data_IF_440340406572
#
_entry.id   IF_440340406572
#
_cell.length_a   1.000
_cell.length_b   1.000
_cell.length_c   1.000
_cell.angle_alpha   90.00
_cell.angle_beta   90.00
_cell.angle_gamma   90.00
#
_symmetry.space_group_name_H-M   'P 1'
#
loop_
_entity.id
_entity.type
_entity.pdbx_description
1 polymer ?
#
# COMPACT_ATOMS: atom_id res chain seq x y z
N UNK A 1 -2.68 2.61 12.29
CA UNK A 1 -3.50 1.72 11.15
C UNK A 1 -2.05 0.94 10.08
N UNK A 2 -2.72 -0.36 9.77
CA UNK A 2 -1.33 -0.80 8.57
C UNK A 2 -1.78 -1.23 7.47
N UNK A 3 -1.28 -1.62 6.49
CA UNK A 3 -1.28 -2.54 5.40
C UNK A 3 -0.10 -2.55 4.47
N UNK A 4 -0.35 -3.53 3.56
CA UNK A 4 0.76 -3.81 2.16
C UNK A 4 -0.49 -3.46 1.56
N UNK A 5 0.05 -2.88 -0.13
CA UNK A 5 -0.97 -2.40 -1.15
C UNK A 5 -1.84 -1.64 -1.11
N UNK A 6 -3.01 -2.25 -1.83
CA UNK A 6 -4.12 -1.89 -0.94
C UNK A 6 -4.61 -1.46 0.54
N UNK A 7 -3.99 -2.21 1.31
CA UNK A 7 -4.44 -1.69 2.33
C UNK A 7 -3.22 -0.55 2.66
N UNK A 8 -2.19 -0.67 2.16
CA UNK A 8 -0.90 0.56 2.86
C UNK A 8 -1.99 1.89 2.18
N UNK A 9 -1.75 1.85 1.01
CA UNK A 9 -2.22 3.15 0.56
C UNK A 9 -3.57 3.76 0.94
N UNK A 10 -4.84 3.01 1.15
CA UNK A 10 -5.84 2.98 2.30
C UNK A 10 -4.87 3.72 3.55
N UNK A 11 -4.37 3.22 4.20
CA UNK A 11 -3.55 4.27 5.45
C UNK A 11 -3.54 5.36 5.09
N UNK A 12 -2.37 5.64 4.33
CA UNK A 12 -2.44 6.89 3.82
C UNK A 12 -3.58 7.88 3.45
N UNK A 13 -4.34 7.58 2.52
CA UNK A 13 -5.87 8.40 2.32
C UNK A 13 -6.44 8.46 3.44
N UNK A 14 -6.65 7.23 4.38
CA UNK A 14 -7.42 8.22 5.96
C UNK A 14 -6.31 8.84 6.74
N UNK A 15 -5.18 8.67 6.61
CA UNK A 15 -4.27 9.65 6.85
C UNK A 15 -4.21 11.02 6.77
N UNK A 16 -4.47 11.42 5.22
CA UNK A 16 -4.71 12.69 5.04
C UNK A 16 -6.01 13.25 4.99
N UNK A 17 -7.31 12.22 5.50
CA UNK A 17 -8.36 12.83 5.94
C UNK A 17 -8.43 13.30 7.48
N UNK A 18 -7.49 12.88 8.30
CA UNK A 18 -6.80 13.95 9.43
C UNK A 18 -8.20 13.70 10.48
N UNK A 19 -8.52 12.56 10.82
CA UNK A 19 -9.40 11.93 12.01
C UNK A 19 -8.35 11.83 13.31
N UNK A 20 -9.12 12.75 14.20
CA UNK A 20 -8.52 13.23 15.16
C UNK A 20 -7.70 11.98 16.58
N UNK A 21 -8.50 10.91 16.20
CA UNK A 21 -7.74 9.30 16.81
C UNK A 21 -6.60 8.95 16.09
N UNK A 22 -6.36 9.26 14.48
CA UNK A 22 -5.16 8.67 14.11
C UNK A 22 -3.85 9.32 14.04
N UNK A 23 -2.98 8.57 15.28
CA UNK A 23 -2.06 9.19 15.63
C UNK A 23 -0.51 8.69 14.75
N UNK A 24 -0.57 7.35 14.04
CA UNK A 24 0.19 7.22 13.13
C UNK A 24 -0.38 5.51 12.12
N UNK A 25 0.52 5.57 10.79
CA UNK A 25 0.43 4.53 9.93
C UNK A 25 1.66 3.66 9.85
N UNK A 26 1.47 2.67 9.13
CA UNK A 26 2.25 1.81 8.61
C UNK A 26 2.07 1.36 7.51
N UNK A 27 2.83 2.12 6.23
CA UNK A 27 2.00 1.81 5.23
C UNK A 27 3.19 1.00 4.64
N UNK A 28 2.81 -0.13 4.00
CA UNK A 28 3.82 -1.57 3.04
C UNK A 28 3.82 -1.20 1.40
N UNK A 29 4.64 -1.36 1.11
CA UNK A 29 4.74 -1.45 -0.65
C UNK A 29 3.44 -0.92 -1.32
N UNK A 30 2.98 0.37 -1.00
CA UNK A 30 1.73 1.28 -1.54
C UNK A 30 2.16 2.17 -2.20
N UNK A 31 1.40 3.12 -2.69
CA UNK A 31 1.19 4.36 -3.76
C UNK A 31 0.91 5.32 -3.10
N UNK A 32 1.32 6.48 -3.40
CA UNK A 32 0.94 8.04 -2.92
C UNK A 32 0.50 8.52 -4.32
N UNK A 33 0.73 7.66 -5.78
CA UNK A 33 0.08 8.31 -6.99
C UNK A 33 -0.46 6.75 -7.63
N UNK A 34 -1.92 7.30 -7.56
CA UNK A 34 -3.02 6.09 -8.31
C UNK A 34 -2.93 5.86 -9.83
N UNK A 35 -2.15 6.25 -10.50
CA UNK A 35 -2.40 6.29 -11.93
C UNK A 35 -0.73 6.84 -12.46
N UNK A 36 0.56 7.50 -11.93
CA UNK A 36 1.99 7.44 -12.57
C UNK A 36 2.44 5.65 -11.64
N UNK A 37 2.23 5.56 -10.57
CA UNK A 37 2.60 4.89 -9.74
C UNK A 37 1.86 3.36 -8.93
N UNK A 38 0.97 3.16 -9.77
CA UNK A 38 0.07 1.96 -9.55
C UNK A 38 -0.24 1.06 -10.47
N UNK A 39 -0.46 -0.55 -9.68
CA UNK A 39 -1.33 -1.96 -10.70
C UNK A 39 -1.67 -0.90 -12.23
N UNK A 40 -2.68 -0.29 -11.86
CA UNK A 40 -3.51 0.40 -12.61
C UNK A 40 -2.44 1.16 -14.70
N UNK A 41 -1.34 2.09 -13.89
CA UNK A 41 -1.22 3.04 -15.09
C UNK A 41 0.47 2.94 -13.99
N UNK A 42 1.37 3.27 -14.93
CA UNK A 42 3.12 3.49 -14.48
C UNK A 42 3.98 4.36 -15.65
N UNK A 43 3.89 5.84 -15.34
CA UNK A 43 4.30 6.49 -16.21
C UNK A 43 3.38 6.77 -17.17
N UNK A 44 2.12 6.69 -16.99
CA UNK A 44 1.20 6.79 -18.21
C UNK A 44 0.65 5.50 -18.99
N UNK A 45 1.55 4.46 -19.10
CA UNK A 45 1.94 3.06 -19.46
C UNK A 45 0.58 2.16 -18.63
N UNK A 46 -0.21 1.71 -19.54
CA UNK A 46 -1.57 0.60 -19.03
C UNK A 46 -0.51 -0.31 -18.65
N UNK A 47 -0.97 -0.92 -17.40
CA UNK A 47 -0.08 -2.19 -16.49
C UNK A 47 -0.76 -3.77 -17.10
N UNK A 48 -0.48 -4.87 -17.51
CA UNK A 48 -1.27 -6.01 -17.37
C UNK A 48 -1.82 -5.88 -16.15
N UNK A 49 -1.32 -5.65 -14.73
CA UNK A 49 -1.52 -5.68 -13.42
C UNK A 49 -3.35 -5.10 -13.12
N UNK A 50 -3.59 -4.25 -14.25
CA UNK A 50 -5.18 -3.62 -14.42
C UNK A 50 -5.82 -4.62 -14.31
N UNK A 51 -5.56 -5.58 -15.14
CA UNK A 51 -6.29 -6.56 -16.11
C UNK A 51 -6.22 -7.87 -14.42
N UNK A 52 -5.26 -8.05 -14.36
CA UNK A 52 -5.08 -8.98 -13.39
C UNK A 52 -5.56 -8.58 -11.82
N UNK A 53 -5.54 -7.36 -11.58
CA UNK A 53 -6.56 -7.21 -10.14
C UNK A 53 -7.95 -6.94 -10.12
N UNK A 54 -8.24 -6.11 -11.69
CA UNK A 54 -9.88 -6.42 -11.66
C UNK A 54 -10.61 -7.31 -11.93
N UNK A 55 -9.86 -8.62 -12.45
CA UNK A 55 -10.60 -10.30 -12.35
C UNK A 55 -10.09 -10.74 -10.88
N UNK A 56 -9.38 -10.37 -10.01
CA UNK A 56 -9.00 -10.67 -8.58
C UNK A 56 -10.34 -10.08 -7.78
N UNK A 57 -10.42 -8.64 -8.51
CA UNK A 57 -11.24 -7.99 -6.88
C UNK A 57 -12.96 -8.20 -7.45
N UNK A 58 -13.23 -8.82 -8.64
CA UNK A 58 -14.22 -9.12 -9.09
C UNK A 58 -14.91 -10.69 -8.20
N UNK A 59 -13.79 -11.48 -8.43
CA UNK A 59 -13.63 -12.90 -7.84
C UNK A 59 -13.59 -12.79 -6.42
N UNK A 60 -13.42 -11.53 -5.52
CA UNK A 60 -13.06 -11.51 -4.44
C UNK A 60 -14.85 -10.92 -3.77
N UNK A 61 -15.48 -10.04 -4.78
CA UNK A 61 -16.63 -9.03 -4.54
C UNK A 61 -17.82 -9.75 -4.07
N UNK A 62 -17.60 -11.02 -5.75
CA UNK A 62 -18.75 -12.03 -6.16
C UNK A 62 -18.87 -13.19 -4.91
N UNK A 63 -18.26 -13.13 -3.90
CA UNK A 63 -18.38 -14.49 -3.38
C UNK A 63 -20.02 -14.21 -2.25
N UNK A 64 -20.31 -15.15 -2.20
CA UNK A 64 -21.28 -15.16 -1.57
C UNK A 64 -21.16 -14.90 0.26
N UNK A 65 -22.41 -14.58 1.10
CA UNK A 65 -21.60 -14.17 2.66
C UNK A 65 -21.98 -15.75 3.26
N UNK A 66 -21.53 -15.86 4.46
CA UNK A 66 -21.34 -16.73 5.08
C UNK A 66 -22.82 -17.06 5.77
N UNK A 67 -23.42 -18.11 4.90
CA UNK A 67 -24.63 -18.57 5.19
C UNK A 67 -24.91 -18.70 6.83
N UNK A 68 -24.23 -19.08 7.58
CA UNK A 68 -24.37 -19.20 9.64
C UNK A 68 -24.33 -17.84 9.66
N UNK A 69 -23.70 -16.98 9.00
CA UNK A 69 -23.58 -15.28 9.73
C UNK A 69 -24.79 -14.85 9.60
N UNK A 70 -25.19 -14.89 7.61
CA UNK A 70 -26.31 -13.78 7.52
C UNK A 70 -27.57 -14.46 7.89
N UNK A 71 -27.80 -15.94 8.03
CA UNK A 71 -28.76 -16.28 8.84
C UNK A 71 -29.56 -16.77 7.66
N UNK A 72 -30.11 -18.33 7.46
CA UNK A 72 -31.49 -18.97 7.49
C UNK A 72 -30.90 -19.27 5.26
N UNK A 73 -32.51 -18.99 4.58
CA UNK A 73 -31.83 -18.69 3.65
C UNK A 73 -32.21 -17.90 2.58
N UNK A 74 -31.89 -16.42 3.61
CA UNK A 74 -31.44 -15.16 3.17
C UNK A 74 -29.72 -14.96 2.58
N UNK A 75 -29.21 -15.63 2.67
CA UNK A 75 -27.74 -15.67 2.24
C UNK A 75 -27.83 -15.52 0.54
N UNK A 76 -28.77 -16.10 0.31
CA UNK A 76 -28.38 -16.73 -1.45
C UNK A 76 -29.40 -15.20 -1.96
N UNK A 77 -30.55 -14.61 -1.31
CA UNK A 77 -30.98 -13.12 -2.22
C UNK A 77 -30.01 -12.08 -1.60
N UNK A 78 -29.50 -11.81 -0.18
CA UNK A 78 -28.08 -10.68 -0.64
C UNK A 78 -27.04 -11.32 -1.00
N UNK A 79 -26.96 -12.26 -1.60
CA UNK A 79 -25.78 -12.63 -2.97
C UNK A 79 -26.42 -12.44 -4.43
N UNK A 80 -26.85 -12.31 -4.41
CA UNK A 80 -27.93 -12.21 -5.41
C UNK A 80 -28.03 -10.65 -5.64
N UNK A 81 -28.57 -9.95 -4.78
CA UNK A 81 -28.51 -8.46 -5.08
C UNK A 81 -27.40 -7.86 -4.80
N UNK A 82 -26.17 -8.10 -4.16
CA UNK A 82 -24.41 -7.94 -4.49
C UNK A 82 -24.08 -8.01 -5.91
N UNK A 83 -24.53 -9.16 -6.29
CA UNK A 83 -24.03 -9.45 -7.45
C UNK A 83 -24.76 -9.00 -8.90
N UNK A 84 -25.78 -8.36 -8.69
CA UNK A 84 -26.69 -7.55 -9.22
C UNK A 84 -25.87 -5.96 -9.36
N UNK A 85 -25.65 -5.55 -8.31
CA UNK A 85 -24.88 -4.34 -7.71
C UNK A 85 -23.60 -4.39 -7.92
N UNK A 86 -23.10 -4.76 -7.81
CA UNK A 86 -21.41 -4.73 -8.02
C UNK A 86 -20.80 -4.07 -9.14
N UNK A 87 -19.62 -3.29 -8.99
CA UNK A 87 -19.18 -2.92 -10.02
C UNK A 87 -18.20 -3.43 -10.68
N UNK A 88 -17.92 -3.80 -11.92
CA UNK A 88 -16.93 -4.24 -13.15
C UNK A 88 -16.10 -3.07 -12.79
N UNK A 89 -15.00 -3.57 -12.19
CA UNK A 89 -14.26 -2.39 -12.12
C UNK A 89 -13.19 -2.23 -12.85
N UNK A 90 -12.73 -3.28 -14.12
CA UNK A 90 -12.24 -3.18 -15.53
C UNK A 90 -12.72 -2.02 -16.52
N UNK A 91 -13.75 -1.78 -17.35
CA UNK A 91 -14.38 -0.87 -17.72
C UNK A 91 -14.17 0.35 -16.56
N UNK A 92 -14.09 0.67 -16.12
CA UNK A 92 -13.90 2.12 -15.10
C UNK A 92 -12.45 2.07 -15.16
N UNK A 93 -11.86 1.44 -14.54
CA UNK A 93 -10.19 1.98 -15.17
C UNK A 93 -9.76 2.15 -16.44
N UNK A 94 -10.04 1.41 -17.40
CA UNK A 94 -9.96 1.51 -18.38
C UNK A 94 -10.39 2.90 -19.40
N UNK A 95 -11.70 3.25 -18.36
CA UNK A 95 -12.15 4.44 -18.93
C UNK A 95 -11.40 5.50 -18.92
N UNK A 96 -10.63 5.86 -17.74
CA UNK A 96 -10.04 6.80 -16.91
C UNK A 96 -8.61 6.62 -17.54
N UNK A 97 -8.16 6.71 -19.13
CA UNK A 97 -6.51 6.65 -19.91
C UNK A 97 -5.82 8.01 -19.29
N UNK A 98 -6.03 8.57 -18.79
CA UNK A 98 -5.35 9.57 -18.89
C UNK A 98 -5.81 10.32 -17.13
N UNK A 99 -4.73 11.01 -16.81
CA UNK A 99 -4.65 11.64 -15.08
C UNK A 99 -5.63 12.63 -15.25
N UNK A 100 -6.68 12.04 -14.57
CA UNK A 100 -8.14 13.02 -14.31
C UNK A 100 -8.35 12.89 -12.72
N UNK A 101 -9.50 13.47 -12.48
CA UNK A 101 -9.96 13.40 -11.31
C UNK A 101 -10.25 12.12 -10.54
N UNK A 102 -10.38 11.30 -11.06
CA UNK A 102 -10.74 9.88 -11.08
C UNK A 102 -9.95 9.57 -9.74
N UNK A 103 -8.29 9.88 -10.87
CA UNK A 103 -6.93 9.44 -9.66
C UNK A 103 -6.71 10.34 -8.79
N UNK A 104 -6.93 11.63 -9.04
CA UNK A 104 -6.37 12.61 -7.82
C UNK A 104 -6.98 12.24 -7.16
N UNK A 105 -8.10 11.92 -6.69
CA UNK A 105 -9.16 12.05 -5.81
C UNK A 105 -8.47 10.75 -4.43
N UNK A 106 -7.85 9.70 -5.27
CA UNK A 106 -7.13 8.72 -4.30
C UNK A 106 -5.73 8.81 -4.12
N UNK A 107 -4.99 9.87 -4.72
CA UNK A 107 -3.74 10.12 -4.74
C UNK A 107 -3.34 11.30 -3.39
N UNK A 108 -2.28 10.51 -2.38
CA UNK A 108 -1.94 11.88 -1.26
C UNK A 108 -0.70 13.18 -2.43
N UNK A 109 -0.61 12.23 -3.21
CA UNK A 109 0.61 13.47 -3.78
C UNK A 109 -0.10 14.79 -4.24
N UNK A 110 -1.32 14.67 -3.85
CA UNK A 110 -1.88 15.88 -4.35
C UNK A 110 -2.18 17.16 -3.49
N UNK A 111 -1.63 16.60 -2.14
CA UNK A 111 -1.54 17.28 -1.36
C UNK A 111 -0.85 16.74 0.03
N UNK A 112 0.42 16.41 0.18
CA UNK A 112 1.07 15.81 1.39
C UNK A 112 1.19 16.61 2.85
N UNK A 113 1.32 17.92 2.85
CA UNK A 113 0.63 18.72 3.93
C UNK A 113 -0.91 18.10 4.92
N UNK A 114 -1.86 17.59 4.17
CA UNK A 114 -2.51 16.92 4.47
C UNK A 114 -2.27 15.75 5.78
N UNK A 115 -1.02 15.19 5.45
CA UNK A 115 -0.65 14.25 6.09
C UNK A 115 -0.18 14.14 7.38
N UNK A 116 -0.86 14.63 8.96
CA UNK A 116 -0.51 15.14 10.51
C UNK A 116 0.01 13.63 10.95
N UNK A 117 -0.49 12.11 11.10
CA UNK A 117 -0.34 10.84 11.30
C UNK A 117 1.18 10.54 11.51
N UNK A 118 1.97 10.10 11.85
CA UNK A 118 3.21 9.60 12.07
C UNK A 118 2.97 8.33 10.78
N UNK A 119 4.30 8.54 9.71
CA UNK A 119 4.21 7.80 8.58
C UNK A 119 5.22 6.89 8.47
N UNK A 120 5.38 5.41 9.08
CA UNK A 120 6.49 4.23 8.57
C UNK A 120 6.13 3.91 7.44
N UNK A 121 6.93 4.61 6.32
CA UNK A 121 6.85 3.86 5.15
C UNK A 121 7.47 2.67 4.76
N UNK A 122 7.69 1.45 4.44
CA UNK A 122 8.12 0.25 4.32
C UNK A 122 8.09 -0.39 2.77
N UNK A 123 9.05 -1.05 1.82
CA UNK A 123 8.63 -1.27 0.64
C UNK A 123 10.46 -2.21 0.31
N UNK A 124 10.40 -2.87 -0.89
CA UNK A 124 11.23 -3.21 -1.67
C UNK A 124 11.78 -2.67 -3.13
N UNK A 125 12.76 -2.88 -3.13
CA UNK A 125 13.36 -2.55 -4.45
C UNK A 125 12.99 -3.58 -5.84
N UNK A 126 12.83 -4.87 -5.28
CA UNK A 126 12.25 -5.40 -6.22
C UNK A 126 10.66 -5.62 -6.68
N UNK A 127 9.92 -4.76 -5.89
CA UNK A 127 8.60 -4.25 -5.57
C UNK A 127 8.19 -3.37 -6.85
N UNK A 128 6.83 -3.38 -7.29
CA UNK A 128 6.33 -2.35 -8.06
C UNK A 128 6.13 -1.07 -8.15
N UNK A 129 5.97 -0.69 -6.36
CA UNK A 129 5.76 0.58 -5.70
C UNK A 129 7.12 1.21 -5.32
N UNK A 130 8.03 0.71 -5.67
CA UNK A 130 9.71 1.07 -4.88
C UNK A 130 9.90 2.88 -4.67
N UNK A 131 9.20 3.62 -5.92
CA UNK A 131 9.03 5.07 -5.72
C UNK A 131 8.46 5.81 -4.51
N UNK A 132 7.74 5.49 -3.60
CA UNK A 132 6.60 5.52 -2.76
C UNK A 132 7.22 6.54 -1.46
N UNK A 133 8.16 5.73 -0.92
CA UNK A 133 9.06 5.67 0.16
C UNK A 133 10.08 7.05 0.22
N UNK A 134 10.57 7.07 -0.91
CA UNK A 134 10.74 8.22 -1.13
C UNK A 134 10.28 9.65 -1.59
N UNK A 135 9.13 9.39 -1.60
CA UNK A 135 8.17 10.74 -2.07
C UNK A 135 7.64 11.12 -0.53
N UNK A 136 7.39 10.06 0.37
CA UNK A 136 6.92 10.12 1.54
C UNK A 136 7.59 10.91 2.36
N UNK A 137 9.17 10.44 2.10
CA UNK A 137 10.04 11.09 2.97
C UNK A 137 10.26 12.40 2.79
N UNK A 138 10.25 12.84 1.82
CA UNK A 138 10.76 13.99 0.87
C UNK A 138 10.00 14.81 1.23
N UNK A 139 8.27 14.54 1.18
CA UNK A 139 7.41 15.76 1.23
C UNK A 139 6.71 15.29 2.06
N UNK A 140 6.03 14.74 3.11
CA UNK A 140 5.67 14.94 4.54
C UNK A 140 6.50 15.48 5.25
N UNK A 141 5.97 16.49 6.23
CA UNK A 141 6.25 17.27 7.17
C UNK A 141 5.64 16.67 8.35
N UNK A 142 4.89 15.57 8.61
CA UNK A 142 4.84 14.56 9.63
C UNK A 142 5.79 13.80 9.84
N UNK A 143 5.73 13.42 11.37
CA UNK A 143 6.91 12.43 11.69
C UNK A 143 6.73 11.43 10.30
N UNK A 144 7.95 11.12 9.88
CA UNK A 144 7.79 10.25 8.56
C UNK A 144 9.27 9.70 8.83
N UNK A 145 9.00 8.36 8.48
CA UNK A 145 10.66 7.71 8.20
C UNK A 145 10.12 6.24 7.24
N UNK A 146 11.59 6.04 6.66
CA UNK A 146 11.18 5.35 5.34
C UNK A 146 12.43 4.18 5.53
N UNK A 147 12.03 2.42 5.04
CA UNK A 147 12.72 1.67 4.94
C UNK A 147 12.76 0.89 3.64
N UNK A 148 13.97 0.76 3.06
CA UNK A 148 13.96 -0.29 1.74
C UNK A 148 14.74 -1.59 1.97
N UNK A 149 13.84 -2.36 1.36
CA UNK A 149 15.05 -3.41 1.83
C UNK A 149 15.33 -3.65 -0.07
N UNK A 150 15.84 -5.32 -0.50
CA UNK A 150 16.19 -6.05 -1.44
C UNK A 150 14.81 -6.39 -2.38
N UNK A 151 13.59 -6.26 -1.21
CA UNK A 151 12.32 -7.19 -1.01
C UNK A 151 11.67 -7.41 -2.27
N UNK A 152 10.83 -8.23 -2.45
CA UNK A 152 9.42 -8.32 -3.26
C UNK A 152 8.50 -7.73 -2.50
N UNK A 153 7.31 -7.44 -3.19
CA UNK A 153 5.96 -7.02 -2.97
C UNK A 153 5.38 -8.04 -1.65
N UNK A 154 5.91 -7.87 -0.48
CA UNK A 154 5.89 -9.02 0.79
C UNK A 154 5.90 -8.36 1.63
N UNK A 155 5.59 -8.45 3.31
CA UNK A 155 5.73 -7.74 4.50
C UNK A 155 7.86 -8.65 4.31
N UNK A 156 8.48 -7.61 5.12
CA UNK A 156 9.99 -7.58 4.83
C UNK A 156 10.38 -8.58 6.06
N UNK A 157 10.16 -9.41 6.61
CA UNK A 157 10.13 -10.54 7.65
C UNK A 157 10.06 -11.53 7.06
N UNK A 158 9.17 -11.78 6.06
CA UNK A 158 9.26 -13.23 5.21
C UNK A 158 9.68 -12.88 3.64
N UNK A 159 9.69 -12.09 3.34
CA UNK A 159 9.77 -11.43 1.59
C UNK A 159 11.22 -11.83 1.54
N UNK A 160 11.49 -12.38 0.43
CA UNK A 160 13.00 -12.76 -0.23
C UNK A 160 12.82 -11.45 -1.30
N UNK A 161 14.20 -11.13 -1.86
CA UNK A 161 15.30 -11.66 -1.66
C UNK A 161 15.92 -11.37 0.21
N UNK A 162 17.01 -11.55 0.17
CA UNK A 162 17.78 -11.52 1.67
C UNK A 162 18.29 -10.52 1.83
N UNK A 163 18.68 -9.89 3.14
CA UNK A 163 18.30 -10.35 4.47
C UNK A 163 16.73 -9.68 4.56
N UNK A 164 16.00 -10.14 5.48
CA UNK A 164 14.92 -10.16 5.59
C UNK A 164 15.24 -9.36 7.19
N UNK A 165 14.19 -8.61 7.79
CA UNK A 165 14.32 -7.54 9.04
C UNK A 165 13.33 -7.97 9.82
N UNK A 166 13.50 -7.89 11.13
CA UNK A 166 12.21 -7.76 12.19
C UNK A 166 11.66 -6.67 12.03
N UNK A 167 10.55 -6.92 10.84
CA UNK A 167 9.33 -5.87 10.57
C UNK A 167 8.47 -5.57 11.86
N UNK A 168 8.02 -6.94 12.67
CA UNK A 168 7.16 -6.64 13.59
C UNK A 168 8.03 -5.85 15.03
N UNK A 169 9.38 -5.78 14.96
CA UNK A 169 10.07 -5.21 16.55
C UNK A 169 10.17 -3.75 15.59
N UNK A 170 10.65 -3.31 14.54
CA UNK A 170 9.85 -2.22 13.71
C UNK A 170 8.59 -1.01 14.07
N UNK A 171 8.11 -2.07 13.29
CA UNK A 171 6.58 -1.89 13.67
C UNK A 171 5.78 -1.34 15.03
N UNK A 172 6.26 -2.32 16.13
CA UNK A 172 6.47 -2.27 17.62
C UNK A 172 6.65 -0.97 18.04
N UNK A 173 8.09 -1.03 17.92
CA UNK A 173 8.64 0.71 18.11
C UNK A 173 7.95 1.83 17.45
N UNK A 174 7.42 1.56 16.73
CA UNK A 174 6.45 2.65 15.89
C UNK A 174 5.44 3.00 16.88
N UNK A 175 4.77 1.67 16.95
CA UNK A 175 3.72 1.82 17.56
C UNK A 175 3.50 2.57 19.21
N UNK A 176 4.36 1.98 19.80
CA UNK A 176 4.77 2.42 21.17
C UNK A 176 5.35 3.61 21.42
N UNK A 177 5.66 4.39 20.54
CA UNK A 177 6.11 5.91 20.53
C UNK A 177 4.84 6.58 19.90
N UNK A 178 4.00 6.66 19.02
CA UNK A 178 2.85 7.35 18.56
C UNK A 178 1.77 7.02 19.53
N UNK A 179 1.69 5.61 19.72
CA UNK A 179 -0.04 5.60 20.51
C UNK A 179 0.36 5.32 21.64
N UNK A 180 1.11 5.24 22.24
CA UNK A 180 1.71 5.03 24.05
C UNK A 180 2.99 6.45 24.61
N UNK A 181 3.19 7.39 23.42
CA UNK A 181 4.23 7.99 24.23
C UNK A 181 6.07 7.11 24.40
N UNK A 182 6.04 6.17 24.49
CA UNK A 182 7.31 5.18 25.03
C UNK A 182 8.22 5.90 24.00
N UNK A 183 9.47 6.04 24.88
CA UNK A 183 10.93 6.01 24.14
C UNK A 183 11.56 4.96 23.42
N UNK A 184 11.37 4.67 22.06
CA UNK A 184 11.62 3.46 21.41
C UNK A 184 12.60 4.19 20.38
N UNK A 185 13.51 5.13 20.76
CA UNK A 185 14.41 5.81 19.48
C UNK A 185 14.16 5.89 18.23
N UNK A 186 13.11 5.91 17.74
CA UNK A 186 12.62 5.77 16.27
C UNK A 186 12.78 7.37 16.12
N UNK A 187 12.22 8.34 16.97
CA UNK A 187 12.64 9.53 16.29
C UNK A 187 14.55 9.77 16.12
N UNK A 188 14.87 9.09 16.71
CA UNK A 188 16.94 9.78 16.45
C UNK A 188 17.52 8.39 14.98
N UNK A 189 16.32 7.65 14.69
CA UNK A 189 16.28 6.60 13.35
C UNK A 189 16.52 7.85 12.26
N UNK A 190 17.61 7.52 10.92
CA UNK A 190 17.40 8.11 9.70
C UNK A 190 16.03 8.21 8.99
N UNK A 191 15.91 9.07 8.47
CA UNK A 191 14.61 9.79 7.62
C UNK A 191 14.61 8.60 6.46
N UNK A 192 15.46 8.71 6.17
CA UNK A 192 15.35 7.08 4.82
C UNK A 192 16.46 5.84 5.14
N UNK A 193 16.15 4.60 5.37
CA UNK A 193 17.38 3.44 6.05
C UNK A 193 17.11 3.05 4.43
N UNK A 194 18.17 2.39 3.41
CA UNK A 194 17.90 1.72 2.50
C UNK A 194 19.40 0.89 2.20
N UNK A 195 18.45 -0.49 1.76
CA UNK A 195 19.39 -1.60 1.47
C UNK A 195 20.38 -0.91 0.08
N UNK A 196 21.68 -1.04 0.33
CA UNK A 196 22.76 -0.74 -1.23
C UNK A 196 22.62 -2.14 -2.14
N UNK A 197 21.85 -2.11 -3.15
CA UNK A 197 22.40 -3.24 -4.34
C UNK A 197 23.51 -2.94 -4.88
N UNK A 198 24.29 -4.24 -5.26
CA UNK A 198 24.94 -3.85 -6.85
C UNK A 198 24.32 -3.81 -7.72
N UNK A 199 25.09 -3.47 -8.87
CA UNK A 199 24.03 -3.37 -10.02
C UNK A 199 24.37 -5.32 -10.78
N UNK A 200 23.11 -5.67 -11.40
CA UNK A 200 23.67 -7.06 -11.54
C UNK A 200 23.30 -6.43 -13.41
N UNK A 201 24.05 -7.69 -13.95
CA UNK A 201 23.43 -7.58 -15.53
C UNK A 201 22.04 -8.00 -15.97
N UNK A 202 21.41 -7.61 -16.55
CA UNK A 202 19.73 -8.28 -17.43
C UNK A 202 20.17 -9.52 -16.94
N UNK A 203 19.07 -10.50 -16.64
CA UNK A 203 19.27 -12.26 -17.05
C UNK A 203 17.75 -12.34 -16.66
N UNK A 204 17.44 -13.36 -17.37
CA UNK A 204 15.90 -14.25 -17.23
C UNK A 204 15.38 -14.28 -15.79
N UNK A 205 16.89 -15.24 -15.30
CA UNK A 205 16.66 -15.46 -13.75
C UNK A 205 17.71 -15.57 -13.23
N UNK A 206 17.85 -14.61 -11.46
CA UNK A 206 19.27 -14.96 -11.43
C UNK A 206 18.97 -16.20 -9.86
N UNK A 207 20.12 -16.69 -9.65
CA UNK A 207 19.89 -18.12 -8.79
C UNK A 207 20.21 -17.82 -7.57
N UNK A 208 21.08 -16.70 -7.44
CA UNK A 208 21.48 -16.34 -6.12
C UNK A 208 21.31 -14.48 -6.24
N UNK A 209 20.56 -14.06 -6.04
CA UNK A 209 20.16 -12.88 -5.21
C UNK A 209 18.76 -12.18 -4.66
#
# INVERSE_FOLDING_TARGET
MMGISWGGFNCLQVAAKQPPALKAVISLCSTVDRYADDIHYKGGCLLIENFGWASTMLSYSSRPPDPLIAGGNRWRDLWLSRLENQPFLAPLWLSHQHRDAYWKRGSICEDFSAVHAAVLSVGGWHDGYRNTISHLVTNIEAPVKGIVGPWIHKYPHYAGPRPAIGFLQEALRWWDRWLKGAETGVDTDPAYRAYVMDSVRPARWHPER
#
